data_IF_405768397352
#
_entry.id   IF_405768397352
#
_cell.length_a   1.000
_cell.length_b   1.000
_cell.length_c   1.000
_cell.angle_alpha   90.00
_cell.angle_beta   90.00
_cell.angle_gamma   90.00
#
_symmetry.space_group_name_H-M   'P 1'
#
loop_
_entity.id
_entity.type
_entity.pdbx_description
1 polymer ?
#
# COMPACT_ATOMS: atom_id res chain seq x y z
N UNK A 1 -19.41 17.94 0.86
CA UNK A 1 -19.12 16.83 -0.12
C UNK A 1 -17.66 16.96 -0.01
N UNK A 2 -16.78 17.01 0.60
CA UNK A 2 -15.62 16.97 1.16
C UNK A 2 -14.66 15.57 0.18
N UNK A 3 -14.52 15.92 -0.87
CA UNK A 3 -13.62 14.52 -1.77
C UNK A 3 -12.78 13.95 -1.28
N UNK A 4 -12.65 12.74 -0.63
CA UNK A 4 -11.39 11.97 -0.36
C UNK A 4 -10.20 12.12 -1.22
N UNK A 5 -9.04 13.30 -1.40
CA UNK A 5 -8.13 13.22 -2.22
C UNK A 5 -7.18 12.29 -1.73
N UNK A 6 -6.96 10.87 -1.40
CA UNK A 6 -6.08 10.20 -0.81
C UNK A 6 -4.78 9.85 -2.13
N UNK A 7 -3.90 10.98 -2.82
CA UNK A 7 -3.13 11.02 -3.55
C UNK A 7 -2.14 9.76 -3.04
N UNK A 8 -2.26 8.18 -3.46
CA UNK A 8 -1.37 7.26 -2.90
C UNK A 8 -0.72 7.56 -4.31
N UNK A 9 0.86 7.26 -4.11
CA UNK A 9 2.12 7.20 -5.07
C UNK A 9 1.94 5.28 -5.52
N UNK A 10 2.07 5.39 -6.53
CA UNK A 10 2.26 4.14 -7.71
C UNK A 10 2.95 3.27 -7.08
N UNK A 11 4.08 3.67 -6.20
CA UNK A 11 4.55 2.49 -5.87
C UNK A 11 4.85 2.15 -3.93
N UNK A 12 3.36 2.31 -3.69
CA UNK A 12 3.32 2.08 -2.61
C UNK A 12 2.22 1.09 -2.25
N UNK A 13 1.32 0.96 -3.50
CA UNK A 13 0.43 -0.29 -3.43
C UNK A 13 1.19 -1.95 -3.47
N UNK A 14 1.87 -2.28 -3.69
CA UNK A 14 2.73 -3.50 -3.97
C UNK A 14 3.12 -4.16 -2.94
N UNK A 15 3.55 -3.59 -1.53
CA UNK A 15 4.13 -4.09 -0.33
C UNK A 15 3.37 -4.06 0.77
N UNK A 16 2.40 -4.29 1.14
CA UNK A 16 1.60 -4.83 2.47
C UNK A 16 2.15 -5.67 3.00
N UNK A 17 3.78 -6.42 2.89
CA UNK A 17 3.42 -7.81 3.07
C UNK A 17 3.54 -7.95 4.56
N UNK A 18 2.34 -8.59 5.07
CA UNK A 18 2.90 -9.43 6.20
C UNK A 18 4.04 -9.33 6.97
N UNK A 19 4.53 -8.89 8.16
CA UNK A 19 5.23 -8.48 8.99
C UNK A 19 4.48 -9.67 10.19
N UNK A 20 4.81 -11.05 9.81
CA UNK A 20 4.72 -12.64 10.94
C UNK A 20 5.69 -12.53 11.68
N UNK A 21 5.58 -12.60 13.07
CA UNK A 21 6.03 -12.81 13.94
C UNK A 21 7.92 -13.21 14.16
N UNK A 22 8.77 -12.44 14.38
CA UNK A 22 9.84 -13.27 14.83
C UNK A 22 9.90 -14.77 15.83
N UNK A 23 10.10 -15.88 15.61
CA UNK A 23 10.04 -17.21 15.78
C UNK A 23 11.56 -17.32 16.08
N UNK A 24 12.23 -17.20 16.82
CA UNK A 24 13.92 -17.53 16.67
C UNK A 24 13.72 -19.18 16.83
N UNK A 25 14.44 -19.27 15.44
CA UNK A 25 14.41 -20.86 15.30
C UNK A 25 15.56 -20.98 13.81
N UNK A 26 16.68 -21.74 14.36
CA UNK A 26 17.79 -21.69 13.56
C UNK A 26 17.60 -21.85 12.39
N UNK A 27 17.33 -20.80 11.39
CA UNK A 27 17.36 -20.89 9.59
C UNK A 27 18.14 -21.10 8.88
N UNK A 28 17.72 -22.17 7.98
CA UNK A 28 18.13 -22.74 6.88
C UNK A 28 18.73 -21.23 5.73
N UNK A 29 19.17 -21.74 4.64
CA UNK A 29 19.56 -20.84 3.98
C UNK A 29 18.84 -20.38 2.74
N UNK A 30 17.29 -21.02 2.76
CA UNK A 30 16.28 -21.21 1.90
C UNK A 30 15.64 -19.87 1.91
N UNK A 31 15.77 -19.15 2.89
CA UNK A 31 14.63 -17.83 2.56
C UNK A 31 15.28 -16.81 1.85
N UNK A 32 16.54 -16.32 1.67
CA UNK A 32 17.23 -15.78 0.97
C UNK A 32 17.00 -15.39 -0.61
N UNK A 33 17.14 -16.70 -1.22
CA UNK A 33 16.81 -17.36 -2.28
C UNK A 33 15.50 -16.41 -3.20
N UNK A 34 14.25 -16.49 -1.55
CA UNK A 34 12.50 -16.22 -2.33
C UNK A 34 12.73 -14.97 -1.80
N UNK A 35 13.39 -14.46 -1.09
CA UNK A 35 13.48 -13.03 -0.85
C UNK A 35 14.28 -11.79 -1.97
N UNK A 36 15.36 -12.62 -2.48
CA UNK A 36 15.83 -12.26 -3.23
C UNK A 36 15.05 -11.88 -4.61
N UNK A 37 14.71 -12.78 -4.95
CA UNK A 37 13.69 -13.22 -6.04
C UNK A 37 12.25 -12.35 -6.24
N UNK A 38 12.04 -12.01 -4.99
CA UNK A 38 10.56 -11.26 -4.95
C UNK A 38 11.01 -9.72 -4.95
N UNK A 39 12.34 -9.33 -4.26
CA UNK A 39 12.46 -8.23 -5.24
C UNK A 39 13.13 -7.74 -6.19
N UNK A 40 13.63 -8.97 -6.75
CA UNK A 40 13.85 -8.42 -8.46
C UNK A 40 12.20 -8.88 -9.47
N UNK A 41 11.27 -9.47 -8.65
CA UNK A 41 10.30 -9.17 -9.27
C UNK A 41 9.75 -7.41 -9.64
N UNK A 42 9.24 -7.60 -8.13
CA UNK A 42 9.17 -5.98 -7.57
C UNK A 42 10.07 -5.05 -8.07
N UNK A 43 11.36 -4.93 -8.80
CA UNK A 43 11.71 -4.21 -9.40
C UNK A 43 11.18 -3.92 -10.93
N UNK A 44 11.62 -4.95 -11.63
CA UNK A 44 10.77 -5.38 -13.01
C UNK A 44 9.14 -5.07 -13.09
N UNK A 45 8.09 -5.46 -12.07
CA UNK A 45 7.04 -4.42 -12.02
C UNK A 45 7.50 -2.91 -11.83
N UNK A 46 7.66 -2.08 -10.71
CA UNK A 46 8.44 -0.84 -11.19
C UNK A 46 8.88 -0.48 -12.24
N UNK A 47 9.77 -1.07 -12.92
CA UNK A 47 10.37 -0.65 -14.44
C UNK A 47 8.74 -0.46 -15.09
N UNK A 48 8.01 -1.88 -15.71
CA UNK A 48 7.23 -1.55 -16.70
C UNK A 48 6.29 -0.54 -16.23
N UNK A 49 6.04 -0.31 -14.84
CA UNK A 49 4.97 0.63 -14.54
C UNK A 49 5.43 1.91 -14.94
N UNK A 50 6.77 2.29 -14.57
CA UNK A 50 7.79 3.53 -15.26
C UNK A 50 7.87 3.88 -16.30
N UNK A 51 7.68 2.45 -17.28
CA UNK A 51 7.70 2.97 -18.95
C UNK A 51 6.48 3.44 -19.52
N UNK A 52 5.22 2.43 -18.73
CA UNK A 52 4.14 2.96 -18.84
C UNK A 52 3.75 4.20 -18.88
N UNK A 53 4.12 4.72 -17.51
CA UNK A 53 3.60 5.97 -17.55
C UNK A 53 4.10 7.56 -18.12
N UNK A 54 5.60 6.55 -18.31
CA UNK A 54 6.27 7.51 -19.42
C UNK A 54 5.51 8.01 -20.59
N UNK A 55 4.79 6.76 -21.54
CA UNK A 55 4.47 6.37 -22.60
C UNK A 55 3.23 7.53 -22.91
N UNK A 56 2.26 7.01 -21.43
CA UNK A 56 0.99 7.43 -21.44
C UNK A 56 0.76 8.94 -21.33
N UNK A 57 1.98 9.25 -20.29
CA UNK A 57 1.70 10.61 -20.45
C UNK A 57 2.68 11.32 -21.31
N UNK A 58 3.33 11.10 -22.36
CA UNK A 58 4.34 11.57 -23.25
C UNK A 58 5.37 12.57 -22.37
N UNK A 59 5.99 11.64 -21.48
CA UNK A 59 7.08 12.48 -20.31
C UNK A 59 8.49 12.32 -21.76
N UNK A 60 9.35 13.26 -21.73
CA UNK A 60 10.76 13.26 -21.72
C UNK A 60 11.69 12.38 -20.89
N UNK A 61 12.83 11.90 -20.91
CA UNK A 61 13.41 11.59 -20.20
C UNK A 61 13.73 12.10 -19.12
N UNK A 62 14.03 13.32 -19.14
CA UNK A 62 14.40 14.09 -17.91
C UNK A 62 13.26 14.46 -16.96
N UNK A 63 11.91 14.45 -17.87
CA UNK A 63 10.71 14.32 -16.79
C UNK A 63 10.54 12.80 -16.07
N UNK A 64 10.77 11.77 -16.66
CA UNK A 64 10.72 10.46 -16.35
C UNK A 64 11.68 10.90 -15.26
N UNK A 65 12.62 10.98 -15.34
CA UNK A 65 13.88 11.08 -14.46
C UNK A 65 12.99 11.77 -13.07
N UNK A 66 13.08 13.31 -13.35
CA UNK A 66 12.22 13.96 -12.20
C UNK A 66 10.95 13.45 -11.03
N UNK A 67 10.20 12.83 -12.23
CA UNK A 67 8.96 11.91 -11.47
C UNK A 67 9.58 11.22 -10.99
N UNK A 68 10.36 10.23 -10.97
CA UNK A 68 10.74 8.92 -10.35
C UNK A 68 11.62 8.98 -9.22
N UNK A 69 12.35 10.24 -8.81
CA UNK A 69 13.10 11.25 -7.56
C UNK A 69 12.04 11.65 -7.33
N UNK A 70 10.94 12.28 -7.14
CA UNK A 70 9.82 12.91 -7.11
C UNK A 70 8.53 12.08 -5.90
N UNK A 71 8.60 10.59 -6.67
CA UNK A 71 7.81 9.82 -6.21
C UNK A 71 8.69 8.87 -4.88
N UNK A 72 10.21 8.81 -5.35
CA UNK A 72 10.43 8.04 -4.67
C UNK A 72 10.94 8.86 -3.03
N UNK A 73 11.02 10.12 -2.80
CA UNK A 73 10.90 10.58 -2.26
C UNK A 73 9.43 10.87 -0.80
N UNK A 74 8.32 10.83 -1.91
CA UNK A 74 7.16 10.89 -1.35
C UNK A 74 6.84 9.30 -0.74
N UNK A 75 7.04 8.86 -1.56
CA UNK A 75 6.83 7.24 -0.95
C UNK A 75 7.26 7.08 0.32
N UNK A 76 8.65 7.33 0.74
CA UNK A 76 9.68 7.06 1.99
C UNK A 76 8.18 8.12 3.54
N UNK A 77 7.80 9.22 2.75
CA UNK A 77 7.38 10.37 3.64
C UNK A 77 5.93 9.18 4.27
N UNK A 78 4.86 8.70 3.00
CA UNK A 78 3.75 7.89 2.94
C UNK A 78 3.81 6.92 3.47
N UNK A 79 5.04 6.17 3.94
CA UNK A 79 5.37 4.59 4.60
C UNK A 79 5.59 5.01 5.99
N UNK A 80 5.97 6.26 6.25
CA UNK A 80 6.22 6.86 7.94
C UNK A 80 5.07 7.16 8.43
N UNK A 81 4.11 7.70 7.31
CA UNK A 81 2.71 8.24 7.76
C UNK A 81 1.96 7.24 7.86
N UNK A 82 1.92 5.82 6.95
CA UNK A 82 1.09 4.31 7.26
C UNK A 82 1.08 3.96 8.68
N UNK A 83 2.87 3.93 9.23
CA UNK A 83 3.17 3.14 10.16
C UNK A 83 2.65 3.81 11.53
N UNK A 84 2.92 5.25 11.19
CA UNK A 84 2.62 5.97 12.43
C UNK A 84 0.67 5.68 12.67
N UNK A 85 0.26 5.84 11.70
CA UNK A 85 -1.18 5.53 11.53
C UNK A 85 -1.50 4.43 12.27
N UNK A 86 -0.81 3.13 11.73
CA UNK A 86 -0.95 1.71 12.42
C UNK A 86 -0.54 1.38 13.87
N UNK A 87 0.35 2.43 14.23
CA UNK A 87 0.67 2.08 15.39
C UNK A 87 -0.97 3.05 16.35
N UNK A 88 -0.80 3.88 15.92
CA UNK A 88 -1.91 4.94 16.56
C UNK A 88 -3.50 3.98 17.06
N UNK A 89 -3.54 3.22 15.67
CA UNK A 89 -4.89 2.72 15.63
C UNK A 89 -5.04 1.21 16.16
N UNK A 90 -3.62 0.98 16.12
CA UNK A 90 -3.40 -0.76 17.55
C UNK A 90 -3.43 -0.34 18.56
N UNK A 91 -2.70 1.16 19.62
CA UNK A 91 -2.62 1.29 20.79
C UNK A 91 -4.35 2.08 21.18
N UNK A 92 -5.72 2.71 20.06
CA UNK A 92 -6.57 2.59 20.32
C UNK A 92 -7.61 1.35 20.35
N UNK A 93 -7.47 0.39 19.86
CA UNK A 93 -7.78 -0.80 19.64
C UNK A 93 -7.78 -1.55 20.82
N UNK A 94 -6.37 -1.52 21.70
CA UNK A 94 -5.85 -1.76 22.78
C UNK A 94 -6.79 -1.55 23.97
N UNK A 95 -6.94 -0.28 24.11
CA UNK A 95 -7.90 0.76 24.88
C UNK A 95 -9.64 0.35 24.94
N UNK A 96 -9.49 -0.14 23.66
CA UNK A 96 -11.07 -0.23 23.37
C UNK A 96 -11.51 -2.25 23.72
N UNK A 97 -10.87 -2.75 24.22
CA UNK A 97 -10.56 -4.11 24.43
C UNK A 97 -11.69 -4.35 25.30
N UNK A 98 -12.91 -5.26 25.23
CA UNK A 98 -13.49 -5.75 26.08
C UNK A 98 -13.02 -6.26 27.52
N UNK A 99 -13.52 -5.55 28.69
CA UNK A 99 -12.68 -6.40 29.97
C UNK A 99 -11.84 -5.07 30.58
N UNK A 100 -10.92 -4.25 29.55
CA UNK A 100 -10.07 -3.06 29.76
C UNK A 100 -11.03 -1.91 30.15
N UNK A 101 -10.59 -1.21 31.33
CA UNK A 101 -11.09 -0.28 31.60
C UNK A 101 -10.29 1.12 30.15
N UNK A 102 -10.96 1.25 30.01
CA UNK A 102 -10.57 2.78 28.81
C UNK A 102 -9.92 3.40 29.85
N UNK A 103 -9.08 4.60 29.09
CA UNK A 103 -8.63 5.76 29.84
C UNK A 103 -8.76 6.84 28.66
N UNK A 104 -10.00 7.63 29.02
CA UNK A 104 -10.76 8.42 28.52
C UNK A 104 -9.38 9.36 27.97
N UNK A 105 -8.80 10.04 29.02
CA UNK A 105 -7.15 10.96 28.19
C UNK A 105 -6.49 10.15 27.07
N UNK A 106 -6.29 8.76 27.37
CA UNK A 106 -5.40 8.36 26.50
C UNK A 106 -5.88 8.20 25.23
N UNK A 107 -7.56 8.02 25.00
CA UNK A 107 -8.04 7.88 24.24
C UNK A 107 -8.18 8.98 23.08
N UNK A 108 -8.34 10.25 23.95
CA UNK A 108 -8.42 11.36 23.39
C UNK A 108 -7.46 11.69 23.07
N UNK A 109 -6.13 11.50 23.26
CA UNK A 109 -4.40 12.04 22.91
C UNK A 109 -4.59 11.52 21.24
N UNK A 110 -4.45 9.76 21.83
CA UNK A 110 -5.01 8.89 20.36
C UNK A 110 -5.63 9.48 18.90
N UNK A 111 -6.75 9.94 19.78
CA UNK A 111 -7.63 10.34 18.39
C UNK A 111 -7.15 11.66 18.10
N UNK A 112 -6.52 13.12 18.84
CA UNK A 112 -5.76 13.86 18.24
C UNK A 112 -4.61 13.55 17.16
N UNK A 113 -3.87 12.13 17.80
CA UNK A 113 -2.63 12.21 16.63
C UNK A 113 -3.38 11.26 15.58
N UNK A 114 -3.70 10.46 15.51
CA UNK A 114 -4.88 10.31 14.24
C UNK A 114 -4.88 11.13 13.45
N UNK A 115 -6.16 12.30 14.02
CA UNK A 115 -6.10 13.60 13.32
C UNK A 115 -4.80 14.70 12.61
N UNK A 116 -3.58 14.62 13.55
CA UNK A 116 -2.35 15.15 13.44
C UNK A 116 -2.10 14.68 12.13
N UNK A 117 -1.66 13.35 11.72
CA UNK A 117 -1.38 12.24 10.67
C UNK A 117 -2.09 12.66 9.57
N UNK A 118 -3.30 12.76 9.57
CA UNK A 118 -4.47 12.86 8.69
C UNK A 118 -3.83 14.04 8.09
N UNK A 119 -4.00 15.36 8.92
CA UNK A 119 -3.36 16.60 8.14
C UNK A 119 -1.89 16.61 7.54
N UNK A 120 -1.21 15.94 8.44
CA UNK A 120 0.13 15.60 7.46
C UNK A 120 0.11 15.00 6.32
N UNK A 121 -0.78 14.16 6.25
CA UNK A 121 -1.04 13.35 4.72
C UNK A 121 -1.28 14.55 4.19
N UNK A 122 -2.44 15.38 3.82
CA UNK A 122 -3.10 16.21 2.81
C UNK A 122 -1.88 17.19 2.57
N UNK A 123 -0.80 17.73 3.87
CA UNK A 123 -0.34 18.46 3.45
C UNK A 123 0.99 18.10 2.55
N UNK A 124 1.43 16.74 3.18
CA UNK A 124 2.25 15.97 1.72
C UNK A 124 1.85 15.87 0.16
N UNK A 125 0.30 15.66 0.57
CA UNK A 125 -0.27 15.79 -0.92
C UNK A 125 0.09 16.96 -2.13
N UNK A 126 -0.25 17.93 -1.03
CA UNK A 126 -0.19 19.44 -1.52
C UNK A 126 1.42 19.73 -2.25
N UNK A 127 1.96 19.21 -1.50
CA UNK A 127 3.24 19.44 -1.72
C UNK A 127 3.99 18.76 -2.76
N UNK A 128 3.51 17.11 -2.79
CA UNK A 128 4.15 16.86 -4.15
C UNK A 128 3.26 17.01 -5.30
N UNK A 129 2.27 17.53 -5.06
CA UNK A 129 1.65 18.65 -6.54
C UNK A 129 2.77 19.71 -6.66
N UNK A 130 2.74 20.54 -5.82
CA UNK A 130 3.38 21.63 -6.04
C UNK A 130 4.78 21.27 -6.80
N UNK A 131 5.47 19.92 -6.32
CA UNK A 131 7.03 19.54 -7.01
C UNK A 131 6.63 19.41 -8.26
N UNK A 132 5.53 18.27 -8.54
CA UNK A 132 5.30 18.06 -9.73
C UNK A 132 4.78 18.84 -10.85
N UNK A 133 4.18 19.91 -10.29
CA UNK A 133 4.27 21.37 -11.03
C UNK A 133 5.57 22.08 -11.59
N UNK A 134 6.64 21.25 -11.15
CA UNK A 134 7.46 22.43 -11.61
C UNK A 134 7.91 22.19 -13.06
N UNK A 135 7.81 20.67 -13.32
CA UNK A 135 8.47 19.73 -14.21
C UNK A 135 7.13 19.38 -14.77
N UNK A 136 5.91 19.06 -14.65
CA UNK A 136 4.87 18.59 -15.61
C UNK A 136 3.45 19.62 -15.96
N UNK A 137 3.50 19.53 -17.31
CA UNK A 137 2.24 19.93 -17.36
C UNK A 137 0.99 20.14 -16.79
N UNK A 138 -0.10 20.92 -16.49
CA UNK A 138 -1.54 20.68 -16.10
C UNK A 138 -1.91 19.50 -16.61
N UNK A 139 -2.12 19.25 -17.69
CA UNK A 139 -2.89 17.92 -18.56
C UNK A 139 -1.63 16.75 -18.03
N UNK A 140 -0.59 16.78 -18.17
CA UNK A 140 -0.10 15.72 -17.55
C UNK A 140 0.00 15.12 -16.35
N UNK A 141 -0.22 15.89 -15.37
CA UNK A 141 -0.78 15.82 -13.95
C UNK A 141 -2.51 15.53 -13.88
N UNK A 142 -3.02 15.86 -14.62
CA UNK A 142 -4.76 15.25 -14.55
C UNK A 142 -4.43 13.97 -15.01
N UNK A 143 -3.80 13.77 -15.73
CA UNK A 143 -3.37 12.34 -16.56
C UNK A 143 -2.46 11.34 -15.71
N UNK A 144 -1.82 11.98 -15.14
CA UNK A 144 -1.06 11.07 -13.53
C UNK A 144 -1.96 10.36 -12.78
N UNK A 145 -2.96 11.70 -12.25
CA UNK A 145 -3.77 11.27 -11.15
C UNK A 145 -4.67 10.26 -11.43
N UNK A 146 -5.28 10.37 -13.01
CA UNK A 146 -6.11 9.18 -13.32
C UNK A 146 -5.21 8.13 -13.29
N UNK A 147 -3.85 7.85 -13.83
CA UNK A 147 -3.71 6.44 -13.90
C UNK A 147 -2.96 5.91 -12.64
N UNK A 148 -2.85 6.76 -11.70
CA UNK A 148 -3.04 6.40 -9.81
C UNK A 148 -4.29 5.71 -9.51
N UNK A 149 -5.25 6.33 -9.78
CA UNK A 149 -6.31 5.90 -9.36
C UNK A 149 -6.63 4.76 -10.40
N UNK A 150 -6.54 4.63 -11.12
CA UNK A 150 -6.56 3.03 -12.41
C UNK A 150 -5.85 1.99 -11.40
N UNK A 151 -4.81 2.04 -11.15
CA UNK A 151 -3.52 1.41 -10.56
C UNK A 151 -4.50 0.84 -9.32
N UNK A 152 -4.59 2.07 -8.32
CA UNK A 152 -5.46 1.11 -7.14
C UNK A 152 -6.59 0.69 -7.43
N UNK A 153 -7.43 1.10 -8.06
CA UNK A 153 -8.54 0.06 -8.17
C UNK A 153 -8.18 -1.36 -8.42
N UNK A 154 -7.06 -1.46 -9.49
CA UNK A 154 -6.68 -2.75 -10.29
C UNK A 154 -6.19 -3.40 -9.22
N UNK A 155 -5.08 -3.45 -8.61
CA UNK A 155 -5.01 -3.54 -6.79
C UNK A 155 -5.91 -4.07 -6.09
N UNK A 156 -6.96 -2.99 -6.12
CA UNK A 156 -8.15 -3.50 -5.03
C UNK A 156 -8.77 -4.86 -5.09
N UNK A 157 -8.92 -4.55 -6.67
CA UNK A 157 -9.68 -5.75 -7.38
C UNK A 157 -8.77 -7.17 -7.17
N UNK A 158 -7.55 -7.07 -7.29
CA UNK A 158 -7.01 -8.13 -7.38
C UNK A 158 -6.78 -8.94 -6.09
N UNK A 159 -6.85 -8.25 -5.28
CA UNK A 159 -7.30 -8.20 -3.32
C UNK A 159 -8.29 -8.81 -3.51
N UNK A 160 -9.44 -8.45 -3.52
CA UNK A 160 -10.49 -9.01 -3.43
C UNK A 160 -10.89 -10.32 -4.21
N UNK A 161 -10.43 -10.43 -5.36
CA UNK A 161 -10.27 -11.59 -5.74
C UNK A 161 -10.09 -12.91 -5.55
N UNK A 162 -8.29 -12.42 -5.06
CA UNK A 162 -8.09 -13.62 -4.13
C UNK A 162 -8.42 -13.84 -2.83
N UNK A 163 -8.75 -13.34 -1.78
CA UNK A 163 -9.76 -13.46 -0.76
C UNK A 163 -11.23 -14.67 -1.06
N UNK A 164 -11.56 -14.26 -2.30
CA UNK A 164 -13.08 -14.95 -2.69
C UNK A 164 -12.70 -16.26 -2.44
N UNK A 165 -11.27 -16.05 -3.92
CA UNK A 165 -11.05 -17.80 -4.00
C UNK A 165 -10.32 -18.28 -2.70
N UNK A 166 -10.24 -17.97 -1.62
CA UNK A 166 -9.43 -18.72 -0.92
C UNK A 166 -10.95 -18.84 -0.09
N UNK A 167 -11.70 -18.49 0.72
CA UNK A 167 -12.58 -18.28 1.19
C UNK A 167 -13.90 -19.51 0.53
N UNK A 168 -14.15 -19.60 -1.13
CA UNK A 168 -14.34 -20.81 -1.57
C UNK A 168 -13.68 -22.02 -1.61
N UNK A 169 -12.16 -22.32 -1.23
CA UNK A 169 -11.47 -23.25 -1.26
C UNK A 169 -12.23 -24.03 0.30
N UNK A 170 -12.31 -23.24 1.12
CA UNK A 170 -12.20 -23.84 2.51
C UNK A 170 -13.79 -24.37 2.33
N UNK A 171 -14.52 -24.56 1.25
CA UNK A 171 -15.74 -24.45 1.49
C UNK A 171 -15.96 -26.29 0.93
N UNK A 172 -15.03 -26.41 0.12
CA UNK A 172 -15.15 -27.82 -0.79
C UNK A 172 -15.29 -28.86 0.36
N UNK A 173 -16.60 -29.58 0.56
CA UNK A 173 -17.34 -30.98 0.77
C UNK A 173 -15.68 -32.02 0.85
N UNK A 174 -15.04 -32.63 1.85
CA UNK A 174 -13.94 -33.70 1.46
C UNK A 174 -15.30 -34.94 0.72
N UNK A 175 -14.71 -35.31 -0.11
CA UNK A 175 -14.95 -36.12 -1.59
C UNK A 175 -15.42 -37.40 -0.91
N UNK A 176 -16.53 -37.91 -1.40
CA UNK A 176 -17.35 -39.11 -0.80
C UNK A 176 -16.19 -40.06 -1.79
N UNK A 177 -15.34 -40.64 -1.33
CA UNK A 177 -14.95 -41.34 -1.83
C UNK A 177 -15.95 -43.12 -2.66
N UNK A 178 -15.29 -43.24 -3.45
CA UNK A 178 -16.34 -43.87 -4.23
C UNK A 178 -16.14 -45.85 -3.85
N UNK A 179 -17.27 -46.11 -3.43
CA UNK A 179 -17.42 -47.90 -2.59
C UNK A 179 -16.37 -48.70 -3.68
N UNK A 180 -15.75 -48.86 -3.11
CA UNK A 180 -14.81 -50.39 -3.52
C UNK A 180 -16.25 -51.32 -4.19
N UNK A 181 -15.94 -51.84 -5.52
CA UNK A 181 -16.71 -52.66 -5.58
C UNK A 181 -15.55 -54.00 -5.39
N UNK A 182 -16.77 -55.31 -5.08
CA UNK A 182 -16.05 -56.59 -4.78
C UNK A 182 -15.48 -57.09 -5.68
#
# INVERSE_FOLDING_TARGET
MISKLAAVGIATLLFATNSASAQAGQGQPRDSAGTQRRAALEGQVRQRIAVMVKQRLQLSDAQAQQLQETEGRFELRRRDLMQREHGLRQDLRQQLTPGVAADQQRVASLLDQIMAVHRERVTMTEQEQRDLARFLTPIQRAKYLGLQGELRNRIEGMRQGGRAGRAGASQRPPGRRPPRQP
#
